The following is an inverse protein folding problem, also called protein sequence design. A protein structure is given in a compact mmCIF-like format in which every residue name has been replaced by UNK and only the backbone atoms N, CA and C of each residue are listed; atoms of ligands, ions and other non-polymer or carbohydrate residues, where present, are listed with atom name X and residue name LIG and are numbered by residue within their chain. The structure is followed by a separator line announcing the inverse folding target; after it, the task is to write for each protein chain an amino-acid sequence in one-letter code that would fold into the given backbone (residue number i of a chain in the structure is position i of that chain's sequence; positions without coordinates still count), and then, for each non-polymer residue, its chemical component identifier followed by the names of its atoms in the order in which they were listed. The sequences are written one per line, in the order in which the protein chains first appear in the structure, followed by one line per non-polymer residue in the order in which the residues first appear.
data_IF_422644575485
#
_entry.id   IF_422644575485
#
_cell.length_a   1.000
_cell.length_b   1.000
_cell.length_c   1.000
_cell.angle_alpha   90.00
_cell.angle_beta   90.00
_cell.angle_gamma   90.00
#
_symmetry.space_group_name_H-M   'P 1'
#
loop_
_entity.id
_entity.type
_entity.pdbx_description
1 polymer ?
#
# COMPACT_ATOMS: atom_id res chain seq x y z
N UNK A 1 -5.64 -16.90 4.63
CA UNK A 1 -4.76 -15.48 4.66
C UNK A 1 -3.42 -15.58 5.62
N UNK A 2 -2.96 -15.15 4.77
CA UNK A 2 -1.34 -15.53 5.02
C UNK A 2 -0.08 -14.06 4.96
N UNK A 3 0.28 -14.24 6.12
CA UNK A 3 0.77 -12.77 6.81
C UNK A 3 2.45 -12.64 5.99
N UNK A 4 2.78 -12.20 4.95
CA UNK A 4 3.74 -12.32 4.24
C UNK A 4 5.10 -11.35 4.99
N UNK A 5 4.30 -10.13 5.49
CA UNK A 5 5.28 -9.07 5.99
C UNK A 5 4.94 -8.00 7.00
N UNK A 6 5.46 -8.18 7.65
CA UNK A 6 5.13 -7.24 9.06
C UNK A 6 6.35 -5.87 9.53
N UNK A 7 5.72 -4.59 9.01
CA UNK A 7 7.25 -4.00 9.10
C UNK A 7 6.51 -2.52 9.51
N UNK A 8 7.74 -1.98 10.04
CA UNK A 8 7.49 -0.25 10.53
C UNK A 8 8.69 0.51 9.94
N UNK A 9 8.33 1.64 10.05
CA UNK A 9 9.15 2.97 9.33
C UNK A 9 8.69 4.12 10.07
N UNK A 10 9.90 4.73 10.59
CA UNK A 10 9.52 6.52 11.60
C UNK A 10 9.86 7.43 10.43
N UNK A 11 9.38 8.11 9.92
CA UNK A 11 8.74 9.18 8.99
C UNK A 11 8.73 10.55 10.16
N UNK A 12 9.69 11.68 9.89
CA UNK A 12 9.16 12.50 10.99
C UNK A 12 9.11 12.72 12.50
N UNK A 13 9.14 11.31 13.22
CA UNK A 13 8.59 11.07 14.49
C UNK A 13 7.15 10.65 14.59
N UNK A 14 6.86 9.86 13.42
CA UNK A 14 5.76 8.97 13.28
C UNK A 14 5.77 7.79 12.81
N UNK A 15 5.58 6.77 13.47
CA UNK A 15 5.80 5.96 12.76
C UNK A 15 4.90 5.33 12.00
N UNK A 16 5.12 4.41 10.99
CA UNK A 16 3.96 4.05 10.34
C UNK A 16 4.33 2.55 10.38
N UNK A 17 2.55 1.68 10.45
CA UNK A 17 2.94 0.58 10.57
C UNK A 17 2.44 -0.44 9.21
N UNK A 18 3.15 -1.17 8.56
CA UNK A 18 2.72 -2.32 7.11
C UNK A 18 2.57 -4.16 7.34
N UNK A 19 1.79 -4.14 7.58
CA UNK A 19 1.14 -5.90 7.06
C UNK A 19 0.68 -5.97 5.69
N UNK A 20 1.33 -7.05 5.49
CA UNK A 20 1.24 -7.72 3.70
C UNK A 20 0.51 -8.75 4.04
N UNK A 21 -0.22 -9.22 3.19
CA UNK A 21 -1.69 -10.55 3.81
C UNK A 21 -1.07 -11.35 2.00
N UNK A 22 -0.76 -12.23 1.93
CA UNK A 22 -1.48 -12.83 0.47
C UNK A 22 -2.83 -13.55 0.45
N UNK A 23 -3.33 -13.15 -0.35
CA UNK A 23 -5.06 -13.76 -0.71
C UNK A 23 -4.82 -15.06 -1.63
N UNK A 24 -6.02 -15.15 -2.20
CA UNK A 24 -5.94 -16.03 -3.01
C UNK A 24 -5.93 -15.40 -4.80
N UNK A 25 -4.76 -15.60 -5.14
CA UNK A 25 -4.48 -15.16 -6.34
C UNK A 25 -4.55 -13.55 -6.59
N UNK A 26 -4.35 -12.57 -4.89
CA UNK A 26 -4.20 -11.02 -4.83
C UNK A 26 -3.97 -11.32 -3.68
N UNK A 27 -3.52 -9.76 -2.91
CA UNK A 27 -2.87 -8.83 -1.87
C UNK A 27 -3.67 -7.96 -1.15
N UNK A 28 -3.90 -7.98 0.00
CA UNK A 28 -3.83 -6.86 1.37
C UNK A 28 -2.81 -6.57 1.72
N UNK A 29 -2.63 -5.13 1.49
CA UNK A 29 -2.13 -4.42 2.38
C UNK A 29 -2.12 -3.33 3.00
N UNK A 30 -1.92 -3.51 4.70
CA UNK A 30 -2.37 -2.25 5.62
C UNK A 30 -1.18 -1.41 5.62
N UNK A 31 -1.66 -0.37 5.85
CA UNK A 31 -0.70 0.92 6.03
C UNK A 31 -1.15 1.70 6.86
N UNK A 32 -0.70 1.84 8.21
CA UNK A 32 -1.31 3.17 8.92
C UNK A 32 0.27 3.46 9.75
N UNK A 33 -0.46 4.90 10.58
CA UNK A 33 0.79 5.58 11.43
C UNK A 33 0.13 5.32 12.84
N UNK A 34 -0.93 4.48 13.04
CA UNK A 34 -1.79 3.55 13.87
C UNK A 34 -1.08 2.53 14.14
N UNK A 35 -0.95 1.98 15.69
CA UNK A 35 -0.78 0.55 15.80
C UNK A 35 -1.53 -0.38 15.37
N UNK A 36 -3.15 0.12 16.32
CA UNK A 36 -4.45 -0.40 15.41
C UNK A 36 -4.73 0.02 14.34
N UNK A 37 -4.34 -1.34 13.08
CA UNK A 37 -4.50 -0.25 11.84
C UNK A 37 -6.08 0.15 11.63
N UNK A 38 -6.35 1.07 10.76
CA UNK A 38 -8.36 1.40 10.61
C UNK A 38 -8.33 1.58 8.82
N UNK A 39 -9.57 1.73 8.80
CA UNK A 39 -10.02 1.97 7.27
C UNK A 39 -10.04 3.89 7.39
N UNK A 40 -9.42 4.26 6.50
CA UNK A 40 -9.58 5.46 6.04
C UNK A 40 -9.69 5.64 4.88
N UNK A 41 -8.76 5.33 3.99
CA UNK A 41 -8.61 4.96 2.72
C UNK A 41 -9.02 3.81 1.77
N UNK A 42 -9.49 3.13 0.95
CA UNK A 42 -9.92 2.32 0.87
C UNK A 42 -9.37 2.18 -0.92
N UNK A 43 -8.30 1.57 -1.39
CA UNK A 43 -7.81 1.61 -2.90
C UNK A 43 -7.86 -0.03 -3.17
N UNK A 44 -8.21 -0.43 -4.68
CA UNK A 44 -8.35 -1.82 -5.49
C UNK A 44 -7.30 -1.15 -6.62
N UNK A 45 -6.46 -1.87 -6.28
CA UNK A 45 -5.73 -1.86 -8.23
C UNK A 45 -5.55 -3.17 -8.49
N UNK A 46 -5.76 -3.30 -10.03
CA UNK A 46 -5.79 -4.71 -10.49
C UNK A 46 -4.61 -4.51 -11.94
N UNK A 47 -3.85 -5.47 -12.03
CA UNK A 47 -3.11 -5.45 -13.64
C UNK A 47 -3.85 -4.98 -14.73
N UNK A 48 -3.38 -4.77 -15.42
CA UNK A 48 -4.18 -4.47 -16.68
C UNK A 48 -3.81 -5.61 -17.89
N UNK A 49 -5.32 -5.83 -18.09
CA UNK A 49 -5.61 -7.01 -18.95
C UNK A 49 -4.31 -7.28 -20.68
N UNK A 50 -4.35 -5.87 -20.83
CA UNK A 50 -3.57 -5.88 -22.25
C UNK A 50 -1.88 -5.19 -21.69
N UNK A 51 -1.12 -5.64 -22.25
CA UNK A 51 0.46 -5.53 -21.78
C UNK A 51 0.59 -4.02 -22.61
N UNK A 52 1.12 -2.87 -21.67
CA UNK A 52 1.26 -1.53 -22.00
C UNK A 52 0.31 -0.59 -21.67
N UNK A 53 -0.66 -0.92 -21.07
CA UNK A 53 -1.24 -0.34 -20.52
C UNK A 53 -1.66 -0.39 -19.29
N UNK A 54 -1.82 1.18 -18.11
CA UNK A 54 -1.93 1.62 -16.78
C UNK A 54 -2.65 -0.10 -16.03
N UNK A 55 -2.54 0.27 -15.19
CA UNK A 55 -2.79 -0.98 -14.04
C UNK A 55 -4.59 0.43 -13.33
N UNK A 56 -5.47 -0.71 -13.73
CA UNK A 56 -6.99 -0.14 -13.28
C UNK A 56 -6.95 0.09 -11.29
N UNK A 57 -7.10 1.15 -11.13
CA UNK A 57 -7.48 1.53 -9.86
C UNK A 57 -8.66 2.23 -9.79
N UNK A 58 -9.16 2.07 -8.07
CA UNK A 58 -10.02 2.74 -7.43
C UNK A 58 -9.99 3.18 -6.32
N UNK A 59 -10.18 4.49 -5.88
CA UNK A 59 -9.68 4.78 -4.39
C UNK A 59 -10.79 5.44 -4.11
N UNK A 60 -11.46 5.14 -2.65
CA UNK A 60 -12.71 5.99 -1.69
C UNK A 60 -11.75 6.37 -1.14
N UNK A 61 -11.81 7.45 -0.64
CA UNK A 61 -11.39 8.28 0.95
C UNK A 61 -12.45 8.19 1.95
N UNK A 62 -12.84 7.49 2.42
CA UNK A 62 -13.77 7.41 3.82
C UNK A 62 -13.63 8.08 4.94
N UNK A 63 -12.61 8.08 5.70
CA UNK A 63 -11.99 8.59 6.80
C UNK A 63 -10.55 9.30 6.92
N UNK A 64 -10.40 10.39 8.06
CA UNK A 64 -9.45 10.43 8.24
C UNK A 64 -8.93 11.65 6.92
N UNK A 65 -7.29 11.75 6.75
CA UNK A 65 -6.84 12.81 6.15
C UNK A 65 -6.91 12.18 4.70
N UNK A 66 -7.09 12.98 3.86
CA UNK A 66 -7.41 12.56 2.67
C UNK A 66 -5.99 12.17 1.54
N UNK A 67 -6.00 10.72 1.14
CA UNK A 67 -4.96 10.32 0.61
C UNK A 67 -4.82 9.68 -0.17
N UNK A 68 -5.65 9.73 -0.87
CA UNK A 68 -6.29 9.37 -2.99
C UNK A 68 -4.98 9.14 -3.52
N UNK A 69 -4.25 10.58 -3.36
CA UNK A 69 -3.16 10.01 -4.40
C UNK A 69 -2.15 9.02 -3.90
N UNK A 70 -2.04 9.54 -2.64
CA UNK A 70 -0.67 8.46 -2.14
C UNK A 70 -1.58 6.99 -2.18
N UNK A 71 -2.59 6.82 -1.98
CA UNK A 71 -2.78 5.55 -2.15
C UNK A 71 -2.98 4.77 -3.51
N UNK A 72 -3.14 5.53 -4.36
CA UNK A 72 -3.10 5.57 -6.19
C UNK A 72 -1.88 4.98 -6.37
N UNK A 73 -0.76 5.97 -5.79
CA UNK A 73 0.55 5.63 -6.72
C UNK A 73 1.00 4.04 -5.70
N UNK A 74 0.60 4.16 -4.29
CA UNK A 74 1.75 2.73 -4.21
C UNK A 74 0.88 1.43 -4.51
N UNK A 75 -0.48 1.43 -4.79
CA UNK A 75 -1.45 0.19 -5.44
C UNK A 75 -0.54 0.02 -6.65
N UNK A 76 -0.42 1.15 -7.37
CA UNK A 76 0.04 1.03 -9.00
C UNK A 76 1.09 -0.09 -8.54
N UNK A 77 1.83 0.81 -8.22
CA UNK A 77 3.31 0.29 -7.33
C UNK A 77 3.23 -0.81 -7.12
N UNK A 78 1.88 -1.39 -6.09
CA UNK A 78 2.13 -2.89 -5.85
C UNK A 78 1.36 -3.67 -6.46
N UNK A 79 0.79 -3.52 -7.60
CA UNK A 79 0.50 -4.29 -8.57
C UNK A 79 1.47 -4.49 -9.66
N UNK A 80 2.26 -3.63 -9.83
CA UNK A 80 3.50 -3.96 -11.24
C UNK A 80 4.30 -4.67 -10.20
N UNK A 81 4.98 -4.57 -8.72
CA UNK A 81 5.56 -5.51 -8.67
C UNK A 81 4.84 -7.11 -8.46
N UNK A 82 3.94 -7.10 -7.44
CA UNK A 82 3.37 -8.30 -7.47
C UNK A 82 2.53 -8.90 -8.52
N UNK A 83 2.56 -8.42 -9.85
CA UNK A 83 1.40 -9.40 -10.68
C UNK A 83 0.16 -9.50 -10.39
N UNK A 84 -0.64 -8.87 -9.36
CA UNK A 84 -1.75 -9.17 -9.06
C UNK A 84 -2.50 -8.00 -8.22
N UNK A 85 -4.02 -8.36 -7.82
CA UNK A 85 -4.87 -7.27 -7.84
C UNK A 85 -4.02 -7.51 -5.95
N UNK A 86 -4.25 -6.15 -5.45
CA UNK A 86 -4.11 -5.48 -4.63
C UNK A 86 -4.70 -4.56 -3.59
N UNK A 87 -5.18 -4.85 -2.89
CA UNK A 87 -6.17 -4.27 -2.07
C UNK A 87 -5.48 -3.15 -0.62
N UNK A 88 -6.08 -1.92 -0.62
CA UNK A 88 -4.72 -1.53 0.20
C UNK A 88 -5.46 -0.68 1.08
N UNK A 89 -5.67 -1.08 2.73
CA UNK A 89 -6.43 -0.11 3.61
C UNK A 89 -5.23 0.84 3.93
N UNK A 90 -5.30 2.37 3.65
CA UNK A 90 -4.33 3.26 4.13
C UNK A 90 -5.32 4.08 5.49
N UNK A 91 -4.94 3.78 6.67
CA UNK A 91 -5.26 5.21 7.78
C UNK A 91 -4.24 6.22 8.45
N UNK A 92 -4.32 7.32 7.96
CA UNK A 92 -2.99 8.33 8.62
C UNK A 92 -4.08 8.85 9.69
N UNK A 93 -3.82 9.15 10.51
CA UNK A 93 -4.17 9.83 11.32
C UNK A 93 -3.47 11.51 11.85
N UNK A 94 -2.64 11.27 11.62
CA UNK A 94 -1.69 12.47 12.05
C UNK A 94 -1.74 13.53 10.53
N UNK A 95 -1.82 14.43 10.79
CA UNK A 95 -1.98 15.23 9.68
C UNK A 95 -0.22 15.71 9.18
N UNK A 96 -0.48 14.96 7.92
CA UNK A 96 1.27 15.70 7.42
C UNK A 96 1.18 15.34 5.87
N UNK A 97 2.04 16.64 5.27
CA UNK A 97 1.55 16.80 3.51
C UNK A 97 2.06 15.24 3.17
N UNK A 98 0.85 15.13 2.49
CA UNK A 98 0.87 13.87 1.31
C UNK A 98 2.27 13.31 0.68
N UNK A 99 2.27 15.15 0.58
CA UNK A 99 3.71 15.20 -1.02
C UNK A 99 5.06 14.55 -0.14
N UNK A 100 4.94 14.99 1.46
CA UNK A 100 6.42 14.41 2.17
C UNK A 100 6.54 13.04 2.15
N UNK A 101 5.23 12.52 1.79
CA UNK A 101 5.26 11.17 2.15
C UNK A 101 5.45 10.07 1.43
N UNK A 102 5.23 10.69 0.19
CA UNK A 102 5.17 9.71 -1.27
C UNK A 102 6.44 8.95 -1.26
N UNK A 103 7.84 9.80 -1.17
CA UNK A 103 8.83 9.32 -1.79
C UNK A 103 9.54 8.26 -1.04
N UNK A 104 9.22 8.46 0.82
CA UNK A 104 9.84 7.91 1.77
C UNK A 104 9.16 6.42 1.65
N UNK A 105 7.80 6.44 2.14
CA UNK A 105 6.66 5.01 1.63
C UNK A 105 6.86 4.80 0.97
N UNK A 106 7.10 5.35 -0.38
CA UNK A 106 7.33 3.97 -1.81
C UNK A 106 8.95 3.55 -1.64
N UNK A 107 9.59 4.36 -0.94
CA UNK A 107 10.97 3.16 -1.08
C UNK A 107 11.14 2.29 -0.03
N UNK A 108 10.43 2.56 0.90
CA UNK A 108 10.47 1.26 2.43
C UNK A 108 9.29 0.18 1.55
N UNK A 109 8.16 0.66 1.08
CA UNK A 109 7.25 -0.60 0.15
C UNK A 109 8.11 -1.06 -1.34
N UNK A 110 8.88 -0.40 -1.55
CA UNK A 110 9.42 -1.34 -2.47
C UNK A 110 10.47 -1.97 -1.90
N UNK A 111 11.08 -1.97 -1.22
CA UNK A 111 12.38 -2.67 -0.87
C UNK A 111 11.14 -3.63 -0.07
N UNK A 112 10.14 -3.73 0.31
CA UNK A 112 9.27 -4.93 1.26
C UNK A 112 8.67 -5.71 0.11
N UNK A 113 8.38 -5.26 -0.88
CA UNK A 113 7.54 -5.70 -2.16
C UNK A 113 8.37 -6.88 -2.68
N UNK A 114 9.93 -5.80 -3.33
CA UNK A 114 10.37 -6.58 -4.06
C UNK A 114 11.42 -8.25 -3.42
N UNK A 115 11.23 -7.99 -1.54
CA UNK A 115 12.20 -8.79 -1.07
C UNK A 115 10.96 -10.19 -0.97
N UNK A 116 9.30 -9.51 -0.75
CA UNK A 116 8.36 -10.33 -0.75
C UNK A 116 8.17 -11.78 -2.25
N UNK A 117 8.20 -11.01 -3.14
CA UNK A 117 8.54 -11.71 -4.60
C UNK A 117 9.84 -12.61 -4.72
N UNK A 118 10.81 -12.01 -4.25
CA UNK A 118 12.08 -13.30 -4.05
C UNK A 118 12.12 -14.47 -2.95
N UNK A 119 10.97 -13.96 -1.85
CA UNK A 119 10.73 -15.31 -1.04
C UNK A 119 9.63 -16.19 -1.88
N UNK A 120 8.67 -15.62 -2.27
CA UNK A 120 7.54 -16.69 -2.67
C UNK A 120 7.72 -17.19 -3.93
N UNK A 121 8.85 -16.81 -4.91
CA UNK A 121 9.35 -17.50 -5.99
C UNK A 121 10.29 -18.83 -5.92
#
# INVERSE_FOLDING_TARGET
MNLLAEEKLEIDDITFYLNLFKLHNSFLLLISDQLNMGIGNVTLGSPPAIEGIKASTASYNLFGVNSKLLSTIIVERAVNILKAPVLLLLFIKNKIVEEELIKPLLNFINTILKETVRKVE
#
